data_IF_786629228486
#
_entry.id   IF_786629228486
#
_cell.length_a   1.000
_cell.length_b   1.000
_cell.length_c   1.000
_cell.angle_alpha   90.00
_cell.angle_beta   90.00
_cell.angle_gamma   90.00
#
_symmetry.space_group_name_H-M   'P 1'
#
loop_
_entity.id
_entity.type
_entity.pdbx_description
1 polymer ?
#
# COMPACT_ATOMS: atom_id res chain seq x y z
N UNK A 1 -0.87 25.32 7.58
CA UNK A 1 -0.52 25.19 6.64
C UNK A 1 -0.08 24.11 6.78
N UNK A 2 0.30 22.96 7.68
CA UNK A 2 0.42 21.44 7.66
C UNK A 2 -0.64 20.35 6.77
N UNK A 3 -1.55 20.92 7.84
CA UNK A 3 -2.98 20.28 6.97
C UNK A 3 -3.67 20.34 5.81
N UNK A 4 -3.16 21.98 5.19
CA UNK A 4 -3.48 21.77 3.55
C UNK A 4 -2.33 20.69 3.09
N UNK A 5 -0.80 20.89 3.54
CA UNK A 5 0.16 20.30 2.59
C UNK A 5 -0.26 18.35 2.47
N UNK A 6 -0.69 18.43 3.84
CA UNK A 6 -1.53 16.81 4.03
C UNK A 6 -2.47 16.61 2.83
N UNK A 7 -3.53 17.36 2.88
CA UNK A 7 -4.41 17.03 1.81
C UNK A 7 -3.86 17.34 0.15
N UNK A 8 -3.40 17.94 0.35
CA UNK A 8 -2.75 18.33 -1.30
C UNK A 8 -2.25 17.06 -1.31
N UNK A 9 -1.31 16.85 -0.55
CA UNK A 9 -0.44 15.23 -0.93
C UNK A 9 -1.44 13.93 -0.95
N UNK A 10 -2.16 13.85 0.19
CA UNK A 10 -2.66 13.22 -0.56
C UNK A 10 -3.64 12.75 -1.57
N UNK A 11 -4.21 13.77 -2.00
CA UNK A 11 -4.66 14.25 -3.36
C UNK A 11 -4.21 13.89 -4.62
N UNK A 12 -3.13 13.92 -4.44
CA UNK A 12 -1.77 13.41 -5.72
C UNK A 12 -1.66 12.03 -5.96
N UNK A 13 -1.35 11.86 -4.54
CA UNK A 13 -1.28 10.29 -4.48
C UNK A 13 -2.37 9.63 -5.08
N UNK A 14 -3.38 9.25 -4.44
CA UNK A 14 -4.54 8.80 -5.26
C UNK A 14 -5.10 9.26 -6.65
N UNK A 15 -4.70 10.41 -7.10
CA UNK A 15 -4.55 10.74 -8.36
C UNK A 15 -3.46 9.86 -9.30
N UNK A 16 -2.01 10.09 -8.72
CA UNK A 16 -1.11 9.04 -9.31
C UNK A 16 -1.25 7.05 -9.11
N UNK A 17 -2.27 6.89 -8.19
CA UNK A 17 -2.30 5.89 -8.19
C UNK A 17 -3.73 5.03 -9.00
N UNK A 18 -4.21 5.87 -9.75
CA UNK A 18 -5.64 5.49 -10.57
C UNK A 18 -5.22 4.41 -11.52
N UNK A 19 -4.13 4.35 -12.33
CA UNK A 19 -3.15 3.02 -13.06
C UNK A 19 -3.67 2.10 -12.41
N UNK A 20 -3.45 1.71 -11.08
CA UNK A 20 -2.88 0.80 -10.18
C UNK A 20 -4.24 0.63 -9.08
N UNK A 21 -5.36 0.64 -9.59
CA UNK A 21 -6.90 0.52 -9.15
C UNK A 21 -6.85 -0.73 -8.90
N UNK A 22 -6.89 -2.10 -9.51
CA UNK A 22 -6.58 -3.39 -8.92
C UNK A 22 -6.11 -3.91 -8.15
N UNK A 23 -4.81 -3.01 -7.94
CA UNK A 23 -3.91 -3.83 -7.03
C UNK A 23 -4.06 -3.01 -5.72
N UNK A 24 -5.15 -1.17 -5.92
CA UNK A 24 -5.03 -1.15 -4.32
C UNK A 24 -6.67 -1.61 -4.11
N UNK A 25 -7.10 -2.01 -5.16
CA UNK A 25 -8.24 -2.64 -4.34
C UNK A 25 -8.24 -4.14 -4.29
N UNK A 26 -7.14 -4.92 -4.13
CA UNK A 26 -6.39 -6.19 -3.80
C UNK A 26 -5.92 -5.80 -2.58
N UNK A 27 -5.43 -4.72 -1.89
CA UNK A 27 -5.04 -4.42 -1.08
C UNK A 27 -5.95 -4.39 0.66
N UNK A 28 -7.09 -3.77 -0.18
CA UNK A 28 -8.02 -3.23 0.74
C UNK A 28 -8.95 -4.57 1.04
N UNK A 29 -8.82 -5.77 0.48
CA UNK A 29 -9.81 -6.86 1.07
C UNK A 29 -8.52 -7.38 1.97
N UNK A 30 -7.53 -6.76 2.59
CA UNK A 30 -6.86 -7.20 3.96
C UNK A 30 -7.57 -6.67 5.28
N UNK A 31 -8.46 -7.04 6.14
CA UNK A 31 -9.08 -6.71 7.13
C UNK A 31 -7.79 -5.43 7.50
N UNK A 32 -8.90 -4.11 8.58
CA UNK A 32 -8.31 -2.87 8.22
C UNK A 32 -7.32 -1.97 7.62
N UNK A 33 -7.15 -2.64 6.16
CA UNK A 33 -6.61 -1.83 5.27
C UNK A 33 -8.02 -0.69 4.70
N UNK A 34 -7.71 0.68 4.56
CA UNK A 34 -8.54 1.07 3.86
C UNK A 34 -7.94 1.93 2.74
N UNK A 35 -8.84 2.67 2.07
CA UNK A 35 -7.98 3.44 0.80
C UNK A 35 -6.79 3.89 1.43
N UNK A 36 -6.67 4.98 2.04
CA UNK A 36 -5.08 5.65 2.29
C UNK A 36 -4.17 4.46 2.37
N UNK A 37 -4.48 3.38 3.46
CA UNK A 37 -3.02 2.49 3.59
C UNK A 37 -2.81 1.98 2.68
N UNK A 38 -4.08 1.18 1.78
CA UNK A 38 -3.44 0.62 0.73
C UNK A 38 -3.16 1.11 -0.39
N UNK A 39 -3.24 3.05 -0.40
CA UNK A 39 -2.34 3.73 -1.22
C UNK A 39 -0.94 4.10 -0.91
N UNK A 40 -0.68 4.02 0.49
CA UNK A 40 0.51 4.44 1.11
C UNK A 40 1.35 2.92 0.88
N UNK A 41 0.64 1.76 1.24
CA UNK A 41 1.54 0.65 1.05
C UNK A 41 2.04 0.34 -0.28
N UNK A 42 1.11 0.63 -1.69
CA UNK A 42 1.24 0.55 -3.05
C UNK A 42 2.27 1.38 -3.61
N UNK A 43 2.59 2.84 -2.83
CA UNK A 43 3.69 3.46 -2.77
C UNK A 43 4.97 3.56 -2.52
N UNK A 44 4.72 2.42 -1.32
CA UNK A 44 5.97 2.03 -1.12
C UNK A 44 6.66 0.49 -1.46
N UNK A 45 6.02 -0.36 -1.83
CA UNK A 45 6.28 -1.49 -2.35
C UNK A 45 6.54 -1.50 -3.82
N UNK A 46 5.74 -0.64 -4.43
CA UNK A 46 5.68 -0.73 -5.51
C UNK A 46 4.71 -1.70 -6.37
N UNK A 47 4.75 -1.72 -7.84
CA UNK A 47 3.72 -2.88 -8.75
C UNK A 47 4.70 -3.58 -9.10
N UNK A 48 6.03 -4.04 -8.89
CA UNK A 48 6.85 -5.26 -9.14
C UNK A 48 7.15 -5.61 -7.80
N UNK A 49 6.46 -6.46 -7.74
CA UNK A 49 6.49 -7.29 -7.11
C UNK A 49 7.83 -8.74 -6.78
N UNK A 50 8.30 -8.86 -8.03
CA UNK A 50 9.72 -9.36 -8.08
C UNK A 50 10.88 -8.89 -6.97
N UNK A 51 10.55 -7.73 -6.90
CA UNK A 51 11.58 -6.78 -5.61
C UNK A 51 11.33 -7.64 -4.26
N UNK A 52 10.30 -8.58 -4.17
CA UNK A 52 10.27 -9.04 -2.72
C UNK A 52 10.04 -10.80 -2.91
N UNK A 53 10.41 -11.30 -4.45
CA UNK A 53 10.32 -12.86 -4.79
C UNK A 53 8.92 -13.52 -4.23
N UNK A 54 8.37 -13.69 -3.01
CA UNK A 54 7.55 -14.34 -2.36
C UNK A 54 6.65 -13.50 -1.88
N UNK A 55 5.40 -13.73 -1.63
CA UNK A 55 4.62 -13.46 -0.30
C UNK A 55 4.78 -13.19 0.84
N UNK A 56 5.66 -14.11 1.46
CA UNK A 56 5.99 -14.23 2.52
C UNK A 56 6.85 -13.54 3.23
N UNK A 57 7.94 -12.89 2.00
CA UNK A 57 9.07 -12.09 2.47
C UNK A 57 8.31 -10.48 2.23
N UNK A 58 7.41 -10.50 1.35
CA UNK A 58 6.15 -8.78 1.20
C UNK A 58 5.74 -9.03 2.96
N UNK A 59 5.43 -10.15 3.37
CA UNK A 59 4.19 -10.04 4.87
C UNK A 59 5.66 -9.93 5.82
N UNK A 60 7.01 -10.61 5.93
CA UNK A 60 7.98 -10.31 6.57
C UNK A 60 7.95 -8.64 6.87
N UNK A 61 8.52 -7.99 5.58
CA UNK A 61 8.50 -7.07 5.14
C UNK A 61 7.73 -5.87 6.20
N UNK A 62 6.67 -5.87 5.47
CA UNK A 62 5.29 -5.20 6.27
C UNK A 62 5.02 -5.78 7.80
N UNK A 63 5.81 -6.21 8.56
CA UNK A 63 5.53 -6.72 10.00
C UNK A 63 4.36 -7.24 10.29
N UNK A 64 3.38 -8.26 9.10
CA UNK A 64 2.49 -9.44 9.16
C UNK A 64 2.93 -10.24 9.17
N UNK A 65 3.86 -10.67 9.27
CA UNK A 65 4.25 -12.25 8.75
C UNK A 65 3.57 -13.23 9.96
N UNK A 66 2.53 -14.10 10.09
CA UNK A 66 2.36 -15.13 10.58
C UNK A 66 3.46 -15.91 10.95
N UNK A 67 3.84 -16.22 11.75
CA UNK A 67 5.24 -16.92 11.94
C UNK A 67 5.84 -16.51 13.05
N UNK A 68 6.20 -16.51 14.47
CA UNK A 68 6.11 -18.15 15.28
C UNK A 68 4.93 -18.19 16.36
N UNK A 69 3.99 -19.22 16.31
CA UNK A 69 3.74 -20.53 16.62
C UNK A 69 3.51 -21.58 16.24
#
# INVERSE_FOLDING_TARGET
DLERRITVFSKQLLTRLKPYKAAVQGLQTIPGIDLMRAAVLMAEIGDDMTAFTTAEKLASWAGVCPGNL
#
